data_IF_233369737824
#
_entry.id   IF_233369737824
#
_cell.length_a   1.000
_cell.length_b   1.000
_cell.length_c   1.000
_cell.angle_alpha   90.00
_cell.angle_beta   90.00
_cell.angle_gamma   90.00
#
_symmetry.space_group_name_H-M   'P 1'
#
loop_
_entity.id
_entity.type
_entity.pdbx_description
1 polymer ?
#
# COMPACT_ATOMS: atom_id res chain seq x y z
N UNK A 1 13.48 -6.28 21.86
CA UNK A 1 12.50 -5.28 21.66
C UNK A 1 11.41 -6.69 21.82
N UNK A 2 10.49 -6.65 22.58
CA UNK A 2 9.22 -7.70 22.44
C UNK A 2 8.29 -6.99 21.24
N UNK A 3 8.19 -7.76 20.23
CA UNK A 3 7.30 -7.28 19.11
C UNK A 3 5.73 -7.85 18.75
N UNK A 4 5.60 -9.22 20.06
CA UNK A 4 4.69 -9.48 20.21
C UNK A 4 3.37 -7.98 20.78
N UNK A 5 4.10 -7.37 21.70
CA UNK A 5 3.17 -6.39 22.32
C UNK A 5 2.89 -5.48 21.87
N UNK A 6 3.20 -5.32 20.17
CA UNK A 6 2.76 -4.55 19.22
C UNK A 6 1.61 -4.99 18.07
N UNK A 7 1.26 -6.30 18.43
CA UNK A 7 0.36 -7.31 17.86
C UNK A 7 -1.18 -6.24 17.63
N UNK A 8 -1.52 -6.31 16.64
CA UNK A 8 -2.93 -5.59 15.92
C UNK A 8 -2.95 -3.80 16.56
N UNK A 9 -1.89 -2.91 16.67
CA UNK A 9 -1.95 -2.03 17.09
C UNK A 9 -1.26 -0.93 15.88
N UNK A 10 -1.96 0.33 16.10
CA UNK A 10 -1.31 1.42 14.81
C UNK A 10 0.37 1.75 15.72
N UNK A 11 1.25 1.38 15.30
CA UNK A 11 2.38 1.66 15.32
C UNK A 11 3.43 3.23 14.06
N UNK A 12 4.46 3.96 15.00
CA UNK A 12 5.48 3.80 14.16
C UNK A 12 6.57 3.12 13.92
N UNK A 13 7.08 2.16 12.98
CA UNK A 13 8.38 1.18 12.64
C UNK A 13 9.25 2.61 12.62
N UNK A 14 10.32 2.80 12.54
CA UNK A 14 11.70 3.62 12.47
C UNK A 14 12.35 2.37 12.31
N UNK A 15 12.87 2.20 10.82
CA UNK A 15 14.49 0.72 10.29
C UNK A 15 15.61 1.51 10.70
N UNK A 16 16.32 0.34 10.94
CA UNK A 16 17.76 0.88 10.77
C UNK A 16 18.66 1.92 10.44
N UNK A 17 18.16 2.41 8.86
CA UNK A 17 18.57 3.25 8.15
C UNK A 17 17.83 4.83 8.55
N UNK A 18 16.66 4.95 9.54
CA UNK A 18 16.04 6.06 10.25
C UNK A 18 14.77 6.20 9.50
N UNK A 19 14.43 5.53 8.20
CA UNK A 19 13.41 5.96 7.85
C UNK A 19 11.52 5.59 8.86
N UNK A 20 10.44 5.89 8.67
CA UNK A 20 9.67 5.87 9.63
C UNK A 20 8.54 5.40 8.77
N UNK A 21 7.84 4.68 9.35
CA UNK A 21 6.42 4.06 8.52
C UNK A 21 5.38 3.99 9.11
N UNK A 22 4.20 4.24 9.63
CA UNK A 22 2.83 4.31 10.46
C UNK A 22 2.05 3.40 9.39
N UNK A 23 1.25 2.64 10.47
CA UNK A 23 0.29 1.78 9.72
C UNK A 23 0.00 0.82 10.99
N UNK A 24 -1.15 -0.37 10.48
CA UNK A 24 -1.45 -0.90 11.45
C UNK A 24 -0.17 -2.63 11.44
N UNK A 25 -0.08 -3.06 12.15
CA UNK A 25 0.55 -4.18 12.31
C UNK A 25 -0.31 -4.96 12.63
N UNK A 26 0.55 -6.65 11.78
CA UNK A 26 0.23 -8.15 12.97
C UNK A 26 1.58 -8.51 12.93
N UNK A 27 1.76 -9.12 14.21
CA UNK A 27 3.04 -10.00 14.89
C UNK A 27 3.37 -11.06 14.06
N UNK A 28 4.41 -11.53 13.72
CA UNK A 28 4.88 -12.85 12.42
C UNK A 28 5.84 -13.04 13.53
N UNK A 29 5.23 -14.52 14.13
CA UNK A 29 6.34 -15.59 14.89
C UNK A 29 7.07 -16.05 13.59
N UNK A 30 8.46 -15.87 14.37
CA UNK A 30 9.93 -16.77 13.90
C UNK A 30 9.22 -17.87 12.74
N UNK A 31 8.89 -18.74 13.21
CA UNK A 31 8.28 -19.79 12.10
C UNK A 31 7.35 -19.55 11.14
N UNK A 32 6.38 -18.41 11.12
CA UNK A 32 6.03 -18.15 10.25
C UNK A 32 6.71 -17.59 9.45
N UNK A 33 7.79 -16.33 9.87
CA UNK A 33 8.23 -15.72 8.65
C UNK A 33 9.28 -16.24 8.21
N UNK A 34 9.95 -17.44 8.56
CA UNK A 34 10.86 -18.47 8.16
C UNK A 34 9.85 -19.11 7.08
N UNK A 35 8.77 -19.44 7.34
CA UNK A 35 7.83 -20.63 5.91
C UNK A 35 7.51 -19.50 5.04
N UNK A 36 6.92 -17.76 5.37
CA UNK A 36 6.45 -17.35 4.32
C UNK A 36 7.27 -16.43 3.75
N UNK A 37 8.00 -15.88 4.11
CA UNK A 37 9.39 -14.86 3.63
C UNK A 37 11.11 -15.28 3.90
N UNK A 38 10.99 -16.88 4.46
CA UNK A 38 12.42 -16.98 4.26
C UNK A 38 13.62 -16.64 5.45
N UNK A 39 12.65 -16.08 6.13
CA UNK A 39 13.96 -15.56 7.41
C UNK A 39 13.55 -16.15 8.69
N UNK A 40 14.39 -16.74 9.61
CA UNK A 40 14.39 -17.09 10.72
C UNK A 40 14.67 -16.13 11.65
N UNK A 41 13.63 -15.34 11.83
CA UNK A 41 13.26 -14.32 13.14
C UNK A 41 12.00 -13.58 12.97
N UNK A 42 11.35 -13.51 14.31
CA UNK A 42 9.86 -12.68 14.46
C UNK A 42 9.93 -11.11 13.91
N UNK A 43 9.10 -10.76 13.29
CA UNK A 43 8.56 -9.41 12.24
C UNK A 43 7.74 -9.08 12.33
N UNK A 44 7.02 -8.05 12.23
CA UNK A 44 5.71 -7.09 12.18
C UNK A 44 5.94 -7.10 10.80
N UNK A 45 4.40 -7.12 10.57
CA UNK A 45 4.08 -6.89 9.30
C UNK A 45 3.13 -5.99 9.29
N UNK A 46 3.23 -4.67 8.13
CA UNK A 46 2.38 -3.90 8.21
C UNK A 46 2.57 -3.73 6.17
N UNK A 47 1.04 -4.33 6.00
CA UNK A 47 1.23 -4.36 4.88
C UNK A 47 1.30 -3.38 3.46
N UNK A 48 2.26 -3.52 2.76
CA UNK A 48 2.87 -4.64 2.15
C UNK A 48 4.19 -4.49 2.56
N UNK A 49 4.46 -4.43 3.72
CA UNK A 49 5.82 -4.08 4.09
C UNK A 49 6.14 -5.32 5.45
N UNK A 50 7.15 -6.14 5.21
CA UNK A 50 7.59 -7.21 6.97
C UNK A 50 9.10 -6.61 6.96
N UNK A 51 8.78 -6.32 8.57
CA UNK A 51 9.93 -5.61 9.33
C UNK A 51 10.35 -6.74 10.17
N UNK A 52 11.47 -7.08 9.82
CA UNK A 52 12.20 -8.14 10.30
C UNK A 52 12.82 -7.74 11.88
N UNK A 53 12.86 -8.16 12.60
CA UNK A 53 13.12 -7.90 14.28
C UNK A 53 14.86 -7.10 14.11
N UNK A 54 15.67 -7.25 13.63
CA UNK A 54 17.23 -6.84 13.12
C UNK A 54 16.71 -5.73 12.25
N UNK A 55 16.03 -5.99 11.50
CA UNK A 55 15.80 -4.41 10.68
C UNK A 55 15.22 -2.92 11.35
N UNK A 56 14.85 -3.63 12.32
CA UNK A 56 13.86 -2.40 13.41
C UNK A 56 14.70 -1.64 14.01
N UNK A 57 14.90 -0.50 14.08
CA UNK A 57 15.69 0.44 15.01
C UNK A 57 14.99 0.85 16.27
N UNK A 58 13.48 0.73 15.91
CA UNK A 58 12.42 1.22 17.14
C UNK A 58 11.08 1.18 16.52
N UNK A 59 10.58 1.10 17.48
CA UNK A 59 8.52 1.08 17.34
C UNK A 59 8.28 1.90 18.87
N UNK A 60 7.11 2.29 18.20
CA UNK A 60 6.81 3.70 18.79
C UNK A 60 4.48 3.42 18.99
N UNK A 61 4.04 3.23 19.77
CA UNK A 61 2.64 2.85 19.90
C UNK A 61 1.95 3.99 19.61
N UNK A 62 1.32 4.07 18.54
CA UNK A 62 0.26 5.56 17.96
C UNK A 62 -1.00 5.54 18.63
N UNK A 63 -1.63 4.13 19.21
CA UNK A 63 -2.94 3.99 20.17
C UNK A 63 -3.09 5.49 20.36
N UNK A 64 -2.42 6.24 21.37
CA UNK A 64 -3.27 7.25 22.51
C UNK A 64 -2.61 8.94 21.71
N UNK A 65 -2.04 8.73 20.23
CA UNK A 65 -2.10 9.90 19.76
C UNK A 65 -3.70 10.22 18.67
N UNK A 66 -4.27 11.30 19.38
CA UNK A 66 -5.41 11.70 18.50
C UNK A 66 -4.92 13.14 17.98
N UNK A 67 -4.07 13.36 17.22
CA UNK A 67 -4.08 14.75 16.41
C UNK A 67 -5.17 14.86 14.93
N UNK A 68 -4.63 15.98 13.91
CA UNK A 68 -5.79 15.72 13.23
C UNK A 68 -5.87 15.15 11.77
N UNK A 69 -5.14 14.16 11.75
CA UNK A 69 -4.92 12.95 11.28
C UNK A 69 -5.26 11.14 11.80
N UNK A 70 -5.93 11.74 12.92
CA UNK A 70 -6.09 10.40 14.21
C UNK A 70 -5.09 10.01 14.83
N UNK A 71 -4.86 8.64 14.58
CA UNK A 71 -3.30 8.15 15.11
C UNK A 71 -1.88 8.51 14.59
N UNK A 72 -2.07 8.79 13.42
CA UNK A 72 -1.15 9.16 12.56
C UNK A 72 -0.74 10.67 12.69
N UNK A 73 0.92 10.77 12.25
CA UNK A 73 1.36 11.80 12.54
C UNK A 73 1.23 12.84 10.92
N UNK A 74 1.19 12.53 9.92
CA UNK A 74 1.02 12.98 8.95
C UNK A 74 -0.36 12.53 8.13
N UNK A 75 -1.14 13.29 6.97
CA UNK A 75 -2.15 13.07 6.14
C UNK A 75 -1.77 11.16 5.39
N UNK A 76 -0.59 11.65 4.59
CA UNK A 76 0.38 10.71 4.44
C UNK A 76 1.54 10.09 4.59
N UNK A 77 2.16 8.89 5.05
CA UNK A 77 3.21 8.90 5.41
C UNK A 77 3.82 8.22 4.31
N UNK A 78 5.38 7.64 4.63
CA UNK A 78 6.61 7.12 3.69
C UNK A 78 5.79 5.69 3.34
N UNK A 79 4.80 5.19 3.56
CA UNK A 79 4.28 3.86 3.42
C UNK A 79 3.52 4.02 1.80
N UNK A 80 3.10 4.99 2.22
CA UNK A 80 1.70 5.13 0.95
C UNK A 80 2.42 5.92 -0.07
N UNK A 81 3.27 6.75 0.08
CA UNK A 81 4.07 7.59 -0.91
C UNK A 81 5.30 6.27 -1.99
N UNK A 82 5.59 5.55 -0.60
CA UNK A 82 6.38 4.49 -1.49
C UNK A 82 5.36 3.19 -2.16
N UNK A 83 5.00 3.20 -2.09
CA UNK A 83 3.33 2.42 -2.59
C UNK A 83 2.88 2.98 -4.10
N UNK A 84 3.26 4.11 -4.41
CA UNK A 84 2.61 4.92 -5.42
C UNK A 84 4.52 5.03 -6.33
N UNK A 85 5.46 4.94 -5.99
CA UNK A 85 6.71 4.66 -6.44
C UNK A 85 6.82 3.49 -6.75
N UNK A 86 6.83 2.44 -5.95
CA UNK A 86 7.03 0.56 -6.24
C UNK A 86 5.56 0.14 -7.20
N UNK A 87 4.76 0.77 -7.28
CA UNK A 87 4.03 0.73 -8.86
C UNK A 87 2.48 -0.42 -8.14
N UNK A 88 1.93 -1.28 -9.34
CA UNK A 88 0.61 -1.92 -9.04
C UNK A 88 0.74 -2.87 -8.04
N UNK A 89 2.14 -3.39 -7.69
CA UNK A 89 2.07 -4.59 -7.40
C UNK A 89 1.81 -4.07 -4.85
N UNK A 90 2.57 -3.38 -5.00
CA UNK A 90 2.31 -2.76 -3.33
C UNK A 90 1.20 -1.79 -3.30
N UNK A 91 0.24 -1.38 -4.34
CA UNK A 91 -0.94 -0.69 -4.67
C UNK A 91 -1.94 -1.88 -4.10
N UNK A 92 -1.75 -3.34 -4.92
CA UNK A 92 -2.42 -4.44 -4.78
C UNK A 92 -2.93 -5.01 -3.29
N UNK A 93 -1.66 -5.05 -2.79
CA UNK A 93 -1.54 -5.56 -1.60
C UNK A 93 -1.92 -4.51 -0.32
N UNK A 94 -1.80 -3.27 -0.62
CA UNK A 94 -2.80 -2.35 0.32
C UNK A 94 -4.45 -2.43 0.37
N UNK A 95 -4.89 -2.86 -1.07
CA UNK A 95 -6.32 -2.64 -1.49
C UNK A 95 -6.66 -3.71 -1.34
N UNK A 96 -6.40 -4.91 -1.15
CA UNK A 96 -6.70 -6.24 -0.57
C UNK A 96 -6.70 -7.01 1.08
N UNK A 97 -5.92 -5.86 1.32
CA UNK A 97 -5.78 -6.04 3.08
C UNK A 97 -7.07 -5.88 4.03
N UNK A 98 -7.03 -6.29 4.76
CA UNK A 98 -8.37 -6.49 5.94
C UNK A 98 -8.10 -4.59 6.73
N UNK A 99 -6.95 -4.04 6.65
CA UNK A 99 -6.86 -3.01 7.06
C UNK A 99 -7.87 -1.82 6.22
N UNK A 100 -8.99 -1.54 6.57
CA UNK A 100 -9.77 -0.45 6.22
C UNK A 100 -9.22 0.94 6.53
N UNK A 101 -8.65 1.43 7.23
CA UNK A 101 -7.83 2.54 7.83
C UNK A 101 -7.00 2.51 6.73
N UNK A 102 -5.83 1.33 6.21
CA UNK A 102 -4.69 1.84 5.74
C UNK A 102 -5.31 1.90 3.65
N UNK A 103 -6.27 1.16 3.95
CA UNK A 103 -7.05 0.98 2.43
C UNK A 103 -7.66 2.46 1.95
N UNK A 104 -8.31 3.03 3.21
CA UNK A 104 -8.63 4.59 2.91
C UNK A 104 -7.97 5.49 2.99
N UNK A 105 -6.89 5.25 3.75
CA UNK A 105 -5.73 6.26 3.57
C UNK A 105 -4.93 6.15 2.18
N UNK A 106 -4.67 4.93 1.65
CA UNK A 106 -3.80 5.14 0.37
C UNK A 106 -4.70 5.60 -0.73
N UNK A 107 -6.50 5.39 -0.90
CA UNK A 107 -7.05 5.80 -1.69
C UNK A 107 -7.35 7.56 -1.72
N UNK A 108 -6.88 8.12 -0.03
CA UNK A 108 -7.08 9.29 -0.56
C UNK A 108 -5.82 9.78 -0.68
N UNK A 109 -4.45 8.99 -0.70
CA UNK A 109 -3.23 9.41 -1.01
C UNK A 109 -3.38 9.45 -2.49
N UNK A 110 -3.71 8.44 -3.18
CA UNK A 110 -3.88 7.82 -4.69
C UNK A 110 -4.72 9.26 -5.44
N UNK A 111 -5.53 9.65 -4.82
CA UNK A 111 -6.75 11.06 -5.37
C UNK A 111 -6.05 12.52 -4.91
N UNK A 112 -5.25 12.27 -4.20
CA UNK A 112 -4.68 13.65 -3.79
C UNK A 112 -2.90 13.73 -4.77
N UNK A 113 -2.54 12.66 -5.11
CA UNK A 113 -1.35 12.29 -5.86
C UNK A 113 -1.66 12.41 -7.34
N UNK A 114 -2.99 12.05 -7.66
CA UNK A 114 -3.59 11.97 -8.95
C UNK A 114 -2.71 11.73 -9.97
N UNK A 115 -2.72 13.01 -10.29
CA UNK A 115 -2.09 13.65 -11.91
C UNK A 115 -0.12 12.94 -11.66
N UNK A 116 0.30 12.62 -10.53
CA UNK A 116 1.34 11.55 -10.49
C UNK A 116 1.16 10.23 -10.42
N UNK A 117 0.17 9.65 -9.90
CA UNK A 117 0.32 8.33 -10.38
C UNK A 117 -0.49 8.15 -11.73
N UNK A 118 -0.88 9.24 -12.62
CA UNK A 118 -1.32 9.09 -14.13
C UNK A 118 -0.29 9.28 -14.89
N UNK A 119 0.64 10.10 -14.49
CA UNK A 119 2.02 10.61 -15.65
C UNK A 119 2.75 9.24 -15.40
N UNK A 120 2.55 8.22 -14.45
CA UNK A 120 3.87 7.08 -13.89
C UNK A 120 2.79 6.07 -14.48
N UNK A 121 1.46 6.07 -14.68
CA UNK A 121 0.83 5.00 -15.38
C UNK A 121 1.15 4.14 -16.89
N UNK A 122 1.24 3.07 -16.77
CA UNK A 122 1.16 2.45 -18.62
C UNK A 122 0.32 1.98 -18.85
N UNK A 123 -0.13 1.87 -19.91
CA UNK A 123 -1.43 1.01 -20.29
C UNK A 123 -1.02 -0.53 -20.76
N UNK A 124 -2.67 -1.05 -20.35
CA UNK A 124 -2.26 -2.45 -20.05
C UNK A 124 -2.03 -3.47 -18.89
N UNK A 125 -2.50 -4.64 -18.56
CA UNK A 125 -1.88 -5.56 -17.73
C UNK A 125 -0.54 -5.73 -17.69
N UNK A 126 -0.03 -6.14 -15.98
CA UNK A 126 1.30 -6.12 -15.72
C UNK A 126 1.66 -7.68 -16.49
N UNK A 127 2.92 -7.48 -16.82
CA UNK A 127 3.38 -8.54 -17.36
C UNK A 127 2.96 -10.34 -16.84
N UNK A 128 3.34 -10.20 -15.44
CA UNK A 128 2.96 -10.84 -14.59
C UNK A 128 1.57 -12.04 -15.04
N UNK A 129 0.77 -11.00 -14.90
CA UNK A 129 -0.91 -11.27 -15.40
C UNK A 129 -1.23 -11.87 -16.75
N UNK A 130 -0.27 -11.48 -17.51
CA UNK A 130 -0.35 -12.47 -18.68
C UNK A 130 0.82 -13.71 -19.14
N UNK A 131 1.17 -13.96 -17.99
CA UNK A 131 2.27 -14.72 -18.79
C UNK A 131 4.04 -14.35 -18.74
N UNK A 132 3.80 -13.11 -18.79
CA UNK A 132 5.27 -12.50 -18.73
C UNK A 132 6.12 -12.55 -17.74
N UNK A 133 7.30 -12.22 -17.61
CA UNK A 133 8.18 -11.99 -16.32
C UNK A 133 8.29 -10.81 -16.41
N UNK A 134 8.09 -10.38 -15.25
CA UNK A 134 8.16 -9.08 -14.36
C UNK A 134 9.85 -8.72 -14.84
N UNK A 135 10.14 -7.74 -15.25
CA UNK A 135 11.55 -7.52 -15.86
C UNK A 135 11.94 -6.65 -14.47
N UNK A 136 13.04 -7.15 -13.82
CA UNK A 136 13.88 -6.75 -12.59
C UNK A 136 13.71 -5.52 -12.72
N UNK A 137 13.15 -4.64 -12.06
CA UNK A 137 13.63 -3.08 -11.84
C UNK A 137 14.31 -3.07 -10.88
N UNK A 138 15.79 -2.74 -11.43
CA UNK A 138 16.92 -2.48 -10.59
C UNK A 138 16.31 -1.47 -9.58
N UNK A 139 15.78 -0.37 -9.93
CA UNK A 139 15.52 0.72 -8.56
C UNK A 139 14.41 0.15 -7.79
N UNK A 140 14.04 -0.66 -7.57
CA UNK A 140 12.51 -1.58 -6.44
C UNK A 140 11.47 -0.14 -7.05
N UNK A 141 11.77 0.55 -7.96
CA UNK A 141 10.48 1.29 -8.31
C UNK A 141 9.72 0.45 -9.82
N UNK A 142 8.12 0.26 -9.73
CA UNK A 142 7.52 -0.34 -10.38
C UNK A 142 6.28 0.33 -11.28
N UNK A 143 5.90 0.30 -12.42
CA UNK A 143 4.95 1.54 -13.33
C UNK A 143 3.71 0.85 -12.44
N UNK A 144 3.15 1.50 -12.75
CA UNK A 144 1.41 1.73 -12.24
C UNK A 144 0.80 0.85 -13.64
N UNK A 145 0.09 0.02 -13.88
CA UNK A 145 -0.58 -0.50 -14.87
C UNK A 145 -1.47 -0.37 -15.03
N UNK A 146 -2.28 0.85 -15.94
CA UNK A 146 -3.66 1.57 -15.77
C UNK A 146 -4.59 0.72 -15.77
N UNK A 147 -4.68 -0.79 -16.75
CA UNK A 147 -5.85 -1.43 -16.46
C UNK A 147 -6.06 -2.69 -14.91
N UNK A 148 -4.84 -2.98 -14.55
CA UNK A 148 -4.59 -3.24 -13.50
C UNK A 148 -5.42 -2.59 -11.96
N UNK A 149 -4.91 -1.25 -12.16
CA UNK A 149 -5.62 -0.27 -10.98
C UNK A 149 -6.91 -0.47 -11.10
N UNK A 150 -7.27 -0.29 -12.44
CA UNK A 150 -9.25 0.13 -13.03
C UNK A 150 -9.75 -1.47 -12.09
N UNK A 151 -9.08 -2.53 -12.13
CA UNK A 151 -9.82 -3.96 -12.05
C UNK A 151 -9.06 -3.67 -10.41
N UNK A 152 -8.70 -3.87 -9.69
CA UNK A 152 -8.50 -3.32 -8.27
C UNK A 152 -9.56 -2.36 -7.60
N UNK A 153 -9.50 -1.41 -8.11
CA UNK A 153 -10.77 -0.49 -7.70
C UNK A 153 -12.30 -0.78 -8.17
N UNK A 154 -12.04 -1.64 -9.24
CA UNK A 154 -13.49 -2.32 -9.36
C UNK A 154 -13.63 -3.28 -8.71
N UNK A 155 -12.56 -4.00 -8.31
CA UNK A 155 -12.75 -5.33 -7.03
C UNK A 155 -13.27 -4.62 -6.08
N UNK A 156 -12.72 -3.31 -5.48
CA UNK A 156 -12.87 -2.57 -3.96
C UNK A 156 -14.50 -2.17 -4.49
N UNK A 157 -15.05 -1.62 -5.13
CA UNK A 157 -16.39 -0.87 -5.49
C UNK A 157 -17.42 -2.24 -5.28
N UNK A 158 -17.22 -3.34 -5.96
CA UNK A 158 -17.92 -4.68 -5.44
C UNK A 158 -17.92 -5.26 -4.53
N UNK A 159 -17.01 -5.56 -3.75
CA UNK A 159 -16.47 -6.96 -3.16
C UNK A 159 -16.48 -6.36 -1.40
N UNK A 160 -15.91 -4.75 -0.94
CA UNK A 160 -15.55 -3.93 -0.07
C UNK A 160 -16.70 -3.23 0.31
N UNK A 161 -16.91 -3.82 1.92
CA UNK A 161 -18.07 -3.41 2.61
C UNK A 161 -18.52 -2.07 3.69
N UNK A 162 -17.31 -1.37 3.36
CA UNK A 162 -16.54 -0.24 3.50
C UNK A 162 -17.37 0.57 3.05
N UNK A 163 -18.30 1.37 3.09
CA UNK A 163 -18.83 2.41 2.11
C UNK A 163 -18.37 3.26 1.69
N UNK A 164 -16.95 3.80 2.85
CA UNK A 164 -16.32 5.25 2.50
C UNK A 164 -15.31 4.74 1.39
N UNK A 165 -14.98 3.62 1.78
CA UNK A 165 -13.79 3.04 0.41
C UNK A 165 -14.49 2.95 -0.54
N UNK A 166 -15.93 2.06 -0.91
CA UNK A 166 -16.22 1.76 -1.79
C UNK A 166 -16.74 3.12 -2.62
N UNK A 167 -16.86 4.24 -2.07
CA UNK A 167 -17.13 5.67 -2.69
C UNK A 167 -15.82 6.42 -2.91
N UNK A 168 -14.56 6.25 -2.54
CA UNK A 168 -13.34 6.59 -2.87
C UNK A 168 -12.99 5.93 -4.07
N UNK A 169 -12.93 4.57 -4.26
CA UNK A 169 -13.25 4.37 -5.17
C UNK A 169 -13.34 4.54 -6.54
N UNK A 170 -15.03 4.05 -6.33
CA UNK A 170 -16.05 4.78 -7.43
C UNK A 170 -15.31 6.42 -7.89
N UNK A 171 -15.28 7.71 -7.00
CA UNK A 171 -14.61 8.82 -7.89
C UNK A 171 -13.47 8.80 -8.52
N UNK A 172 -12.18 7.61 -7.53
CA UNK A 172 -10.84 7.52 -8.10
C UNK A 172 -11.28 7.10 -9.72
N UNK A 173 -12.40 5.97 -9.89
CA UNK A 173 -12.78 5.39 -10.93
C UNK A 173 -13.67 6.18 -12.01
N UNK A 174 -13.85 7.24 -11.61
CA UNK A 174 -14.42 8.03 -12.76
C UNK A 174 -13.56 9.26 -13.02
N UNK A 175 -12.46 9.23 -12.18
CA UNK A 175 -11.26 10.31 -13.07
C UNK A 175 -10.17 9.70 -13.93
N UNK A 176 -10.15 8.34 -13.43
CA UNK A 176 -9.18 7.68 -14.39
C UNK A 176 -10.10 7.42 -15.99
N UNK A 177 -11.07 7.55 -16.10
CA UNK A 177 -12.24 7.41 -16.98
C UNK A 177 -11.94 8.78 -17.81
N UNK A 178 -12.37 9.61 -17.14
CA UNK A 178 -12.21 11.06 -17.59
C UNK A 178 -10.51 11.40 -18.28
N UNK A 179 -9.62 11.06 -17.70
CA UNK A 179 -8.16 10.99 -17.95
C UNK A 179 -7.99 10.48 -19.29
N UNK A 180 -8.46 9.50 -19.58
CA UNK A 180 -7.76 8.89 -20.51
C UNK A 180 -8.50 7.94 -21.43
N UNK A 181 -10.52 8.15 -21.73
CA UNK A 181 -10.84 8.54 -22.37
C UNK A 181 -10.93 9.08 -23.30
N UNK A 182 -10.60 10.63 -23.81
CA UNK A 182 -10.39 11.69 -23.90
C UNK A 182 -8.97 11.18 -24.89
N UNK A 183 -8.23 10.80 -25.21
CA UNK A 183 -6.90 10.07 -25.71
C UNK A 183 -7.51 8.98 -26.73
N UNK A 184 -8.40 7.68 -26.95
CA UNK A 184 -8.68 7.53 -28.08
C UNK A 184 -9.67 8.17 -28.76
N UNK A 185 -10.52 9.29 -28.79
CA UNK A 185 -10.86 9.78 -30.15
C UNK A 185 -9.71 10.67 -31.06
N UNK A 186 -8.52 10.42 -30.36
CA UNK A 186 -7.43 11.52 -30.99
C UNK A 186 -6.43 10.44 -32.19
N UNK A 187 -7.11 8.97 -31.96
CA UNK A 187 -5.98 7.87 -32.72
C UNK A 187 -7.12 7.67 -34.21
#
# INVERSE_FOLDING_TARGET
MDLKQFDNKCVRITDIFGEAYEGIVSYDSEEYAFHEYGRNQEALHMTPMVFYRDDIASVTSLEDVNGPFGHYSEQYGLLEKKCLEWGTDMIEEVLDSEDDTGVSRMLDCMTDNFTLLTENAVPGLAPWRTGGMAEDAESGQGPVYLEELRNMLGSLVKYNDNKENVKKAEDLLERLKESFEDETDRQ
#
